data_IF_480454495281
#
_entry.id   IF_480454495281
#
_cell.length_a   1.000
_cell.length_b   1.000
_cell.length_c   1.000
_cell.angle_alpha   90.00
_cell.angle_beta   90.00
_cell.angle_gamma   90.00
#
_symmetry.space_group_name_H-M   'P 1'
#
loop_
_entity.id
_entity.type
_entity.pdbx_description
1 polymer ?
#
# COMPACT_ATOMS: atom_id res chain seq x y z
N UNK A 1 -1.67 20.14 -4.65
CA UNK A 1 -1.96 18.79 -5.77
C UNK A 1 -0.63 18.25 -6.43
N UNK A 2 0.02 16.80 -5.65
CA UNK A 2 1.19 16.20 -6.01
C UNK A 2 0.70 15.72 -7.29
N UNK A 3 1.20 16.46 -8.53
CA UNK A 3 1.66 16.14 -9.53
C UNK A 3 2.06 14.84 -10.08
N UNK A 4 1.25 13.56 -11.15
CA UNK A 4 1.54 12.66 -11.32
C UNK A 4 3.02 12.54 -12.28
N UNK A 5 3.76 12.01 -12.29
CA UNK A 5 5.16 11.90 -12.57
C UNK A 5 4.65 11.46 -14.32
N UNK A 6 5.35 12.13 -15.34
CA UNK A 6 5.58 11.88 -16.65
C UNK A 6 5.44 10.17 -16.64
N UNK A 7 4.66 9.58 -17.76
CA UNK A 7 4.21 8.24 -17.69
C UNK A 7 4.15 7.29 -16.58
N UNK A 8 3.59 8.22 -15.57
CA UNK A 8 2.65 7.32 -14.28
C UNK A 8 1.48 7.23 -14.80
N UNK A 9 0.98 5.37 -14.34
CA UNK A 9 -0.36 4.94 -14.46
C UNK A 9 -1.03 6.66 -14.43
N UNK A 10 -2.31 6.54 -14.57
CA UNK A 10 -3.40 7.35 -14.02
C UNK A 10 -4.53 7.04 -13.23
N UNK A 11 -4.69 5.86 -12.87
CA UNK A 11 -5.18 5.77 -11.78
C UNK A 11 -4.90 4.27 -10.97
N UNK A 12 -5.33 3.90 -9.57
CA UNK A 12 -5.20 3.46 -8.54
C UNK A 12 -4.82 1.93 -9.19
N UNK A 13 -6.24 1.19 -9.75
CA UNK A 13 -5.28 0.25 -10.05
C UNK A 13 -4.82 -0.02 -11.65
N UNK A 14 -4.45 0.39 -11.77
CA UNK A 14 -3.65 0.37 -13.01
C UNK A 14 -1.81 0.65 -12.81
N UNK A 15 -1.79 1.33 -11.67
CA UNK A 15 -0.47 1.71 -10.85
C UNK A 15 -0.03 0.34 -10.17
N UNK A 16 -1.53 -0.51 -9.73
CA UNK A 16 -1.00 -1.90 -9.15
C UNK A 16 -0.36 -2.44 -9.84
N UNK A 17 -1.04 -2.90 -10.82
CA UNK A 17 -0.71 -3.37 -12.31
C UNK A 17 0.57 -3.29 -12.83
N UNK A 18 0.92 -2.24 -12.91
CA UNK A 18 1.95 -1.39 -13.51
C UNK A 18 3.42 -1.87 -12.38
N UNK A 19 3.18 -1.56 -10.94
CA UNK A 19 4.29 -1.67 -10.31
C UNK A 19 4.15 -3.49 -10.07
N UNK A 20 3.85 -4.15 -10.41
CA UNK A 20 3.66 -5.78 -10.23
C UNK A 20 4.38 -6.34 -10.88
N UNK A 21 4.85 -5.70 -12.34
CA UNK A 21 5.59 -6.03 -13.15
C UNK A 21 6.91 -5.83 -13.26
N UNK A 22 6.88 -4.69 -12.44
CA UNK A 22 8.51 -3.91 -12.43
C UNK A 22 9.52 -4.59 -11.71
N UNK A 23 11.00 -4.92 -12.05
CA UNK A 23 11.56 -5.83 -11.45
C UNK A 23 12.69 -4.61 -11.14
N UNK A 24 13.56 -3.75 -11.65
CA UNK A 24 13.95 -2.80 -11.57
C UNK A 24 13.42 -1.44 -12.02
N UNK A 25 12.97 -1.15 -10.58
CA UNK A 25 12.58 0.53 -10.28
C UNK A 25 13.22 1.20 -10.92
N UNK A 26 12.41 2.34 -11.51
CA UNK A 26 12.52 3.72 -11.90
C UNK A 26 12.27 4.37 -10.77
N UNK A 27 13.26 6.25 -10.40
CA UNK A 27 12.87 7.48 -9.80
C UNK A 27 11.11 7.17 -10.16
N UNK A 28 10.39 6.97 -11.51
CA UNK A 28 9.11 7.43 -11.25
C UNK A 28 7.95 6.20 -11.00
N UNK A 29 8.71 4.96 -10.84
CA UNK A 29 8.00 3.82 -10.27
C UNK A 29 8.34 3.86 -8.81
N UNK A 30 9.06 4.05 -8.06
CA UNK A 30 9.36 4.56 -6.38
C UNK A 30 8.17 6.01 -6.45
N UNK A 31 8.14 6.69 -7.22
CA UNK A 31 7.30 7.74 -6.71
C UNK A 31 5.66 7.51 -6.56
N UNK A 32 5.58 6.80 -7.89
CA UNK A 32 3.87 6.11 -8.10
C UNK A 32 3.90 5.09 -6.70
N UNK A 33 5.11 4.35 -5.86
CA UNK A 33 4.72 3.11 -4.85
C UNK A 33 4.27 4.80 -3.98
N UNK A 34 5.27 5.54 -3.17
CA UNK A 34 5.21 6.34 -2.36
C UNK A 34 3.68 6.67 -2.09
N UNK A 35 2.68 7.04 -3.84
CA UNK A 35 1.60 7.46 -4.26
C UNK A 35 0.60 6.62 -3.56
N UNK A 36 0.85 5.28 -4.06
CA UNK A 36 0.20 4.22 -3.47
C UNK A 36 0.10 3.58 -2.46
N UNK A 37 1.07 3.68 -1.65
CA UNK A 37 1.28 3.62 -0.35
C UNK A 37 0.81 4.45 0.46
N UNK A 38 0.77 5.78 -0.02
CA UNK A 38 -0.03 6.77 1.18
C UNK A 38 -1.55 6.87 0.46
N UNK A 39 -1.99 6.18 -0.54
CA UNK A 39 -3.48 5.89 -0.71
C UNK A 39 -4.00 5.11 0.21
N UNK A 40 -2.88 4.18 0.13
CA UNK A 40 -3.65 2.56 1.05
C UNK A 40 -4.03 3.34 2.61
N UNK A 41 -3.25 3.92 3.34
CA UNK A 41 -3.79 4.70 4.28
C UNK A 41 -5.52 4.85 4.53
N UNK A 42 -5.30 5.74 3.33
CA UNK A 42 -7.21 6.44 3.08
C UNK A 42 -7.82 4.87 2.87
N UNK A 43 -7.70 4.08 2.15
CA UNK A 43 -8.41 2.86 1.88
C UNK A 43 -8.73 2.13 2.54
N UNK A 44 -7.79 1.93 3.86
CA UNK A 44 -7.94 1.12 5.15
C UNK A 44 -8.91 1.71 5.54
N UNK A 45 -9.13 3.31 6.38
CA UNK A 45 -9.78 4.06 6.71
C UNK A 45 -10.93 3.94 6.52
N UNK A 46 -11.20 4.34 4.49
CA UNK A 46 -12.90 3.82 4.53
C UNK A 46 -13.52 2.58 4.45
N UNK A 47 -12.79 1.77 4.65
CA UNK A 47 -13.09 0.35 4.90
C UNK A 47 -13.14 0.24 6.31
N UNK A 48 -12.63 0.69 7.32
CA UNK A 48 -13.23 0.73 8.59
C UNK A 48 -13.80 1.86 8.89
N UNK A 49 -14.22 2.90 8.20
CA UNK A 49 -15.40 3.39 8.36
C UNK A 49 -16.97 2.48 7.82
N UNK A 50 -16.45 1.70 7.20
CA UNK A 50 -17.97 0.92 6.54
C UNK A 50 -18.27 0.03 7.57
N UNK A 51 -17.30 -0.33 8.79
CA UNK A 51 -17.25 -1.40 9.40
C UNK A 51 -18.56 -1.41 10.79
N UNK A 52 -18.94 -2.12 11.27
CA UNK A 52 -19.53 -2.11 12.58
C UNK A 52 -18.71 -2.90 13.65
N UNK A 53 -17.82 -3.61 13.69
CA UNK A 53 -17.10 -4.15 14.67
C UNK A 53 -15.90 -3.53 14.71
N UNK A 54 -15.88 -2.95 16.18
CA UNK A 54 -14.99 -2.57 16.35
C UNK A 54 -13.35 -2.98 16.34
N UNK A 55 -13.07 -3.83 16.90
CA UNK A 55 -11.88 -4.92 16.27
C UNK A 55 -11.54 -5.06 15.02
N UNK A 56 -12.55 -5.25 14.00
CA UNK A 56 -12.33 -4.98 12.63
C UNK A 56 -11.58 -3.54 11.95
N UNK A 57 -12.79 -2.84 12.33
CA UNK A 57 -12.49 -1.17 12.54
C UNK A 57 -10.71 -1.27 12.68
N UNK A 58 -10.10 -2.03 14.31
CA UNK A 58 -8.93 -1.22 14.97
C UNK A 58 -7.96 -2.28 13.78
N UNK A 59 -8.40 -3.48 13.29
CA UNK A 59 -7.15 -4.12 12.00
C UNK A 59 -6.68 -3.44 11.13
N UNK A 60 -8.04 -2.85 10.31
CA UNK A 60 -7.60 -2.11 9.11
C UNK A 60 -7.18 -0.58 9.29
N UNK A 61 -7.38 0.42 11.02
CA UNK A 61 -6.61 1.26 10.95
C UNK A 61 -5.36 1.60 11.44
N UNK A 62 -4.81 0.21 11.43
CA UNK A 62 -3.51 -0.35 12.62
C UNK A 62 -2.49 -0.60 10.51
N UNK A 63 -3.26 -1.39 10.12
CA UNK A 63 -2.94 -1.89 8.43
C UNK A 63 -2.57 -0.11 7.97
N UNK A 64 -3.55 0.90 7.80
CA UNK A 64 -3.40 1.79 7.19
C UNK A 64 -2.54 2.81 7.84
N UNK A 65 -2.28 2.90 9.03
CA UNK A 65 -1.05 3.58 9.64
C UNK A 65 0.58 3.14 9.52
N UNK A 66 0.87 1.41 8.63
CA UNK A 66 1.61 1.26 8.43
C UNK A 66 2.06 1.40 6.73
N UNK A 67 0.93 1.42 6.32
CA UNK A 67 1.06 2.22 4.83
C UNK A 67 1.67 3.26 4.80
N UNK A 68 0.88 4.36 5.93
CA UNK A 68 1.34 5.66 5.75
C UNK A 68 2.76 5.75 5.92
N UNK A 69 3.61 5.05 7.12
CA UNK A 69 5.28 4.55 7.43
C UNK A 69 5.84 4.00 6.00
N UNK A 70 5.19 3.23 5.29
CA UNK A 70 5.99 2.76 3.96
C UNK A 70 6.00 3.86 3.18
N UNK A 71 5.21 4.34 2.84
CA UNK A 71 5.05 5.53 1.91
C UNK A 71 6.03 6.83 2.60
N UNK A 72 6.47 7.10 3.77
CA UNK A 72 7.50 7.62 4.30
C UNK A 72 9.15 6.93 3.95
N UNK A 73 8.91 5.95 4.05
CA UNK A 73 10.12 5.22 4.03
C UNK A 73 10.51 5.19 2.49
N UNK A 74 9.43 5.02 1.70
CA UNK A 74 9.34 5.47 0.28
C UNK A 74 10.16 6.32 -0.12
N UNK A 75 9.75 8.09 0.42
CA UNK A 75 10.39 8.86 0.09
C UNK A 75 11.48 9.01 0.86
N UNK A 76 11.84 8.54 1.83
CA UNK A 76 13.06 7.87 2.19
C UNK A 76 14.69 7.55 1.27
N UNK A 77 13.84 6.30 0.52
CA UNK A 77 14.75 6.23 -0.46
C UNK A 77 14.98 6.64 -1.57
N UNK A 78 13.72 7.23 -1.89
CA UNK A 78 13.66 8.45 -3.18
C UNK A 78 14.88 9.04 -2.89
N UNK A 79 15.00 10.22 -1.78
CA UNK A 79 15.99 11.14 -1.44
C UNK A 79 16.90 10.46 -1.31
N UNK A 80 17.33 9.15 -0.82
CA UNK A 80 18.57 8.48 -1.19
C UNK A 80 19.20 8.37 -2.37
N UNK A 81 18.19 8.11 -3.10
CA UNK A 81 18.83 7.85 -4.65
C UNK A 81 19.04 9.20 -5.48
N UNK A 82 18.16 10.07 -5.49
CA UNK A 82 18.13 11.31 -5.85
C UNK A 82 18.78 12.30 -5.54
N UNK A 83 19.57 12.49 -4.41
CA UNK A 83 19.73 13.52 -3.38
C UNK A 83 18.80 14.78 -3.37
N UNK A 84 17.46 14.28 -3.84
CA UNK A 84 16.49 15.29 -3.51
C UNK A 84 15.75 15.12 -2.50
N UNK A 85 15.01 15.95 -1.68
CA UNK A 85 13.62 15.92 -0.42
C UNK A 85 12.64 15.41 -1.36
N UNK A 86 12.10 14.06 -1.01
CA UNK A 86 10.70 13.59 -1.54
C UNK A 86 9.77 13.80 0.12
N UNK A 87 8.88 14.49 -0.48
CA UNK A 87 7.10 14.62 1.13
C UNK A 87 6.18 13.63 0.10
N UNK A 88 5.81 12.67 1.42
CA UNK A 88 4.62 11.98 0.81
C UNK A 88 3.71 13.01 0.92
N UNK A 89 2.84 13.75 0.17
CA UNK A 89 1.11 14.13 -0.57
C UNK A 89 -0.10 13.95 0.76
N UNK A 90 -0.34 15.07 1.34
CA UNK A 90 -1.72 14.95 1.98
C UNK A 90 -2.52 13.99 1.23
N UNK A 91 -3.68 13.29 1.59
CA UNK A 91 -4.84 12.68 1.04
C UNK A 91 -5.66 14.09 0.06
N UNK A 92 -5.11 14.73 0.38
CA UNK A 92 -6.28 15.87 -0.38
C UNK A 92 -5.10 16.31 -1.92
N UNK A 93 -3.95 16.02 -2.11
CA UNK A 93 -3.15 16.35 -2.53
C UNK A 93 -2.94 14.88 -3.46
N UNK A 94 -3.15 13.73 -3.02
CA UNK A 94 -2.93 12.48 -3.80
C UNK A 94 -3.86 12.03 -5.25
N UNK A 95 -3.22 12.39 -6.14
CA UNK A 95 -3.87 12.47 -7.37
C UNK A 95 -4.62 10.72 -7.66
N UNK A 96 -4.40 9.62 -6.88
CA UNK A 96 -4.71 8.61 -6.93
C UNK A 96 -6.11 8.24 -5.87
N UNK A 97 -6.23 9.56 -5.31
CA UNK A 97 -7.35 9.04 -4.03
C UNK A 97 -8.52 10.41 -5.03
N UNK A 98 -7.74 11.33 -6.09
CA UNK A 98 -9.15 11.71 -6.81
C UNK A 98 -10.11 10.98 -7.85
N UNK A 99 -11.65 11.76 -7.39
CA UNK A 99 -12.66 11.50 -7.64
C UNK A 99 -12.96 9.03 -7.88
N UNK A 100 -12.16 9.02 -6.11
CA UNK A 100 -12.55 7.72 -6.11
C UNK A 100 -13.72 7.38 -5.11
N UNK A 101 -14.51 5.84 -5.30
CA UNK A 101 -15.57 5.91 -4.81
C UNK A 101 -14.86 5.30 -3.36
N UNK A 102 -15.53 5.15 -2.16
CA UNK A 102 -15.34 3.81 -0.98
C UNK A 102 -15.71 2.63 -1.11
N UNK A 103 -14.85 2.18 -1.08
CA UNK A 103 -15.00 0.57 -1.11
C UNK A 103 -15.88 0.15 0.16
N UNK A 104 -16.60 -1.13 -0.24
CA UNK A 104 -17.16 -1.73 0.63
C UNK A 104 -16.38 -2.74 1.22
N UNK A 105 -16.33 -3.15 2.17
CA UNK A 105 -15.78 -4.54 2.31
C UNK A 105 -16.78 -5.98 2.38
N UNK A 106 -16.29 -6.40 1.96
CA UNK A 106 -16.13 -7.82 1.29
C UNK A 106 -15.28 -8.73 1.05
N UNK A 107 -15.73 -10.13 1.11
CA UNK A 107 -15.08 -11.36 1.11
C UNK A 107 -14.03 -11.41 -0.01
N UNK A 108 -14.77 -11.09 -1.27
CA UNK A 108 -13.63 -10.99 -2.58
C UNK A 108 -12.85 -9.97 -2.44
N UNK A 109 -12.88 -8.82 -2.07
CA UNK A 109 -11.78 -7.64 -1.55
C UNK A 109 -10.97 -7.91 -0.61
N UNK A 110 -11.58 -8.60 0.46
CA UNK A 110 -10.53 -9.50 1.63
C UNK A 110 -9.61 -10.50 0.58
N UNK A 111 -10.08 -10.92 0.17
CA UNK A 111 -9.18 -12.05 -1.01
C UNK A 111 -8.07 -11.50 -1.71
N UNK A 112 -8.64 -10.36 -2.56
CA UNK A 112 -7.79 -9.56 -3.43
C UNK A 112 -6.94 -9.08 -2.20
N UNK A 113 -7.02 -8.08 -1.08
CA UNK A 113 -5.94 -7.44 -0.66
C UNK A 113 -5.24 -8.20 0.41
N UNK A 114 -5.37 -9.74 0.32
CA UNK A 114 -4.96 -10.88 1.16
C UNK A 114 -3.51 -10.95 0.49
N UNK A 115 -3.78 -11.56 -0.79
CA UNK A 115 -2.63 -11.59 -2.14
C UNK A 115 -1.95 -10.60 -2.31
N UNK A 116 -2.30 -9.51 -2.56
CA UNK A 116 -1.85 -8.21 -2.66
C UNK A 116 -1.03 -7.64 -2.01
N UNK A 117 -1.33 -7.46 -0.42
CA UNK A 117 -0.17 -7.57 0.83
C UNK A 117 1.09 -8.48 0.45
N UNK A 118 0.57 -9.78 0.15
CA UNK A 118 1.48 -10.87 1.16
C UNK A 118 2.16 -10.94 -0.68
N UNK A 119 2.11 -10.37 -2.06
CA UNK A 119 2.73 -9.92 -2.90
C UNK A 119 3.69 -8.84 -2.61
N UNK A 120 3.75 -8.10 -2.00
CA UNK A 120 4.25 -6.54 -1.34
C UNK A 120 5.51 -7.10 -1.04
N UNK A 121 5.40 -8.20 -0.21
CA UNK A 121 7.08 -8.96 0.33
C UNK A 121 7.54 -9.01 -0.85
N UNK A 122 7.16 -9.83 -1.72
CA UNK A 122 7.99 -10.56 -2.94
C UNK A 122 8.53 -9.30 -4.14
N UNK A 123 7.79 -7.98 -3.72
CA UNK A 123 8.09 -6.94 -4.75
C UNK A 123 9.41 -6.34 -4.16
N UNK A 124 8.66 -5.92 -3.12
CA UNK A 124 9.69 -5.03 -1.95
C UNK A 124 11.23 -5.95 -1.72
N UNK A 125 11.63 -6.67 -1.93
CA UNK A 125 12.59 -7.57 -1.98
C UNK A 125 13.53 -7.95 -3.40
N UNK A 126 12.33 -8.00 -4.69
CA UNK A 126 12.73 -7.80 -5.79
C UNK A 126 13.53 -6.89 -6.13
N UNK A 127 12.53 -5.73 -5.62
CA UNK A 127 13.39 -4.08 -6.07
C UNK A 127 14.69 -3.74 -5.37
N UNK A 128 14.81 -4.27 -3.59
CA UNK A 128 16.09 -3.97 -2.61
C UNK A 128 17.19 -4.92 -3.65
N UNK A 129 16.77 -6.18 -4.08
CA UNK A 129 17.56 -6.98 -4.86
C UNK A 129 18.62 -6.52 -6.24
N UNK A 130 17.78 -5.62 -6.49
CA UNK A 130 17.96 -4.88 -7.55
C UNK A 130 18.52 -3.12 -7.51
N UNK A 131 18.10 -2.97 -6.23
CA UNK A 131 18.79 -1.36 -5.60
C UNK A 131 20.60 -1.45 -5.62
N UNK A 132 20.93 -0.12 -6.24
CA UNK A 132 22.30 -0.25 -6.04
C UNK A 132 22.87 0.58 -4.84
N UNK A 133 22.05 1.21 -4.27
CA UNK A 133 22.37 1.94 -2.96
C UNK A 133 21.61 0.90 -1.19
N UNK A 134 22.82 0.36 -0.82
CA UNK A 134 22.55 -0.59 0.34
C UNK A 134 21.72 -0.33 1.13
N UNK A 135 21.34 1.05 1.66
CA UNK A 135 20.48 2.18 2.66
C UNK A 135 19.20 1.70 2.20
N UNK A 136 19.11 2.24 0.96
CA UNK A 136 17.87 2.48 0.25
C UNK A 136 16.80 1.13 -0.19
N UNK A 137 18.22 0.52 -0.23
CA UNK A 137 17.47 -1.32 -0.41
C UNK A 137 16.98 -2.08 1.04
N UNK A 138 17.73 -1.57 2.29
CA UNK A 138 17.06 -2.17 3.74
C UNK A 138 15.76 -1.06 3.55
N UNK A 139 15.80 -0.17 3.69
CA UNK A 139 14.58 0.21 3.60
C UNK A 139 13.36 -0.20 2.69
N UNK A 140 13.69 -0.51 1.94
CA UNK A 140 12.49 -1.34 0.98
C UNK A 140 12.62 -2.99 1.89
N UNK A 141 13.59 -3.81 2.02
CA UNK A 141 12.84 -4.63 2.50
C UNK A 141 12.07 -4.89 3.89
N UNK A 142 12.22 -3.43 4.62
CA UNK A 142 11.44 -3.54 5.79
C UNK A 142 10.39 -3.30 5.73
N UNK A 143 9.77 -2.72 4.49
CA UNK A 143 8.43 -2.12 4.07
C UNK A 143 7.98 -3.90 3.76
N UNK A 144 9.04 -4.46 2.86
CA UNK A 144 8.06 -6.22 2.52
C UNK A 144 8.17 -6.60 3.75
N UNK A 145 9.07 -6.70 4.89
CA UNK A 145 8.30 -7.72 5.73
C UNK A 145 7.23 -6.85 6.34
N UNK A 146 6.85 -6.00 6.88
CA UNK A 146 6.06 -5.69 6.93
C UNK A 146 4.64 -5.91 6.36
N UNK A 147 4.60 -5.85 5.18
CA UNK A 147 3.35 -6.57 3.96
C UNK A 147 3.07 -7.99 5.06
N UNK A 148 3.13 -8.36 5.07
CA UNK A 148 3.01 -9.92 5.37
C UNK A 148 2.25 -9.91 6.82
N UNK A 149 2.38 -8.74 7.68
CA UNK A 149 1.37 -8.26 8.65
C UNK A 149 0.29 -7.96 8.29
N UNK A 150 0.13 -6.88 7.61
CA UNK A 150 -1.28 -6.80 6.67
C UNK A 150 -1.66 -8.09 6.28
N UNK A 151 -1.54 -8.84 5.47
CA UNK A 151 -2.06 -10.22 4.90
C UNK A 151 -2.55 -11.24 5.93
N UNK A 152 -1.96 -11.09 7.06
CA UNK A 152 -2.30 -11.54 7.97
C UNK A 152 -3.48 -10.91 9.18
N UNK A 153 -3.45 -9.64 8.77
CA UNK A 153 -4.48 -8.87 10.18
C UNK A 153 -6.07 -9.23 8.77
N UNK A 154 -5.95 -8.97 7.74
CA UNK A 154 -7.03 -8.88 6.92
C UNK A 154 -7.50 -10.62 6.91
N UNK A 155 -6.21 -11.65 6.73
CA UNK A 155 -6.83 -13.29 6.90
C UNK A 155 -7.88 -13.30 7.77
N UNK A 156 -7.34 -12.30 9.10
CA UNK A 156 -7.73 -12.84 10.51
C UNK A 156 -9.55 -12.04 10.23
N UNK A 157 -9.63 -10.96 9.39
CA UNK A 157 -10.96 -9.78 9.52
C UNK A 157 -12.07 -11.28 8.68
N UNK A 158 -11.00 -11.89 7.43
CA UNK A 158 -11.85 -12.90 6.87
C UNK A 158 -12.88 -13.38 7.27
N UNK A 159 -12.04 -14.34 8.26
CA UNK A 159 -12.08 -15.71 8.72
C UNK A 159 -13.66 -15.20 10.20
N UNK A 160 -13.35 -14.37 10.50
CA UNK A 160 -14.27 -13.62 11.53
C UNK A 160 -16.00 -13.32 10.52
N UNK A 161 -15.33 -12.58 9.26
CA UNK A 161 -16.43 -12.52 8.66
C UNK A 161 -17.57 -14.02 8.35
N UNK A 162 -16.62 -14.61 7.36
CA UNK A 162 -16.60 -16.70 7.60
C UNK A 162 -17.49 -16.84 8.36
N UNK A 163 -17.15 -16.84 9.78
CA UNK A 163 -17.02 -17.40 10.77
C UNK A 163 -19.09 -16.75 11.40
N UNK A 164 -19.40 -15.33 11.07
CA UNK A 164 -20.44 -15.03 11.19
C UNK A 164 -21.53 -15.48 10.46
N UNK A 165 -21.23 -15.79 9.05
CA UNK A 165 -22.59 -16.65 7.94
C UNK A 165 -22.59 -18.53 8.22
N UNK A 166 -21.99 -18.69 9.11
CA UNK A 166 -22.44 -19.96 9.78
C UNK A 166 -23.10 -20.01 10.80
N UNK A 167 -24.07 -19.66 11.51
CA UNK A 167 -24.68 -19.35 12.47
C UNK A 167 -26.31 -19.86 11.71
N UNK A 168 -27.04 -20.89 12.54
CA UNK A 168 -28.19 -20.88 11.73
C UNK A 168 -29.09 -20.13 12.75
#
# INVERSE_FOLDING_TARGET
>A
MYALPPGAPSNLADAFDHLASVRVPTVTDLTVMMLVEAAGKQMYDDLADGCADAGVRRLLQDSGRDEMVHAHRMAEVLQLLTRVPYLVPENSDNPYLAGRGKPDLSIPLLDHLIEAEANGQTLYETWAANCPNQEAAMLMRTSGREEMSHSLRLRQIREGMAGEMVTP
#
